data_IF_121340369804
#
_entry.id   IF_121340369804
#
_cell.length_a   1.000
_cell.length_b   1.000
_cell.length_c   1.000
_cell.angle_alpha   90.00
_cell.angle_beta   90.00
_cell.angle_gamma   90.00
#
_symmetry.space_group_name_H-M   'P 1'
#
loop_
_entity.id
_entity.type
_entity.pdbx_description
1 polymer ?
#
# COMPACT_ATOMS: atom_id res chain seq x y z
N UNK A 1 35.85 -29.36 14.05
CA UNK A 1 34.28 -29.49 14.04
C UNK A 1 33.62 -29.05 15.01
N UNK A 2 32.63 -27.79 15.15
CA UNK A 2 31.79 -27.46 16.47
C UNK A 2 30.20 -28.10 15.79
N UNK A 3 29.74 -28.58 16.99
CA UNK A 3 27.97 -29.00 16.89
C UNK A 3 27.16 -27.28 16.67
N UNK A 4 26.88 -27.74 15.63
CA UNK A 4 25.08 -26.36 14.80
C UNK A 4 23.80 -26.87 15.66
N UNK A 5 23.62 -27.83 16.36
CA UNK A 5 22.35 -28.44 16.87
C UNK A 5 22.56 -29.06 18.40
N UNK A 6 21.58 -28.35 18.93
CA UNK A 6 21.19 -29.07 20.41
C UNK A 6 20.92 -30.66 19.92
N UNK A 7 20.75 -31.61 20.46
CA UNK A 7 20.17 -32.73 20.39
C UNK A 7 18.82 -33.30 21.19
N UNK A 8 17.83 -32.12 21.21
CA UNK A 8 16.65 -32.54 21.67
C UNK A 8 15.43 -32.20 20.99
N UNK A 9 14.22 -32.31 21.75
CA UNK A 9 13.19 -31.79 21.07
C UNK A 9 12.07 -30.74 21.81
N UNK A 10 12.20 -29.66 21.36
CA UNK A 10 12.37 -29.69 19.67
C UNK A 10 13.74 -29.38 19.55
N UNK A 11 14.56 -29.19 18.34
CA UNK A 11 15.96 -29.05 17.79
C UNK A 11 16.10 -27.13 18.01
N UNK A 12 16.93 -27.47 18.93
CA UNK A 12 17.80 -25.94 18.65
C UNK A 12 19.04 -25.81 17.85
N UNK A 13 19.16 -24.50 17.39
CA UNK A 13 20.48 -24.00 17.16
C UNK A 13 21.40 -23.68 18.73
N UNK A 14 23.03 -24.12 18.58
CA UNK A 14 24.14 -23.76 19.05
C UNK A 14 23.90 -22.23 18.45
N UNK A 15 25.01 -21.88 19.55
CA UNK A 15 25.24 -20.43 18.66
C UNK A 15 26.77 -20.61 17.52
N UNK A 16 27.21 -22.00 17.65
CA UNK A 16 28.19 -21.77 16.42
C UNK A 16 26.59 -22.54 15.11
N UNK A 17 25.51 -22.78 15.46
CA UNK A 17 24.83 -22.88 14.43
C UNK A 17 24.12 -21.91 14.26
N UNK A 18 23.49 -20.96 14.94
CA UNK A 18 23.22 -19.52 14.36
C UNK A 18 24.21 -19.15 13.38
N UNK A 19 26.18 -18.38 13.88
CA UNK A 19 26.43 -18.18 13.46
C UNK A 19 26.73 -18.73 12.12
N UNK A 20 26.49 -20.16 11.76
CA UNK A 20 26.68 -20.97 10.37
C UNK A 20 25.18 -20.69 9.65
N UNK A 21 24.11 -20.23 10.33
CA UNK A 21 22.77 -20.44 9.17
C UNK A 21 22.71 -18.82 8.49
N UNK A 22 23.14 -17.65 9.81
CA UNK A 22 23.42 -16.43 8.79
C UNK A 22 24.19 -16.40 8.14
N UNK A 23 25.63 -17.01 7.38
CA UNK A 23 26.37 -17.04 6.28
C UNK A 23 25.68 -18.07 5.61
N UNK A 24 25.35 -19.51 5.94
CA UNK A 24 24.75 -19.92 4.75
C UNK A 24 23.48 -19.67 4.30
N UNK A 25 22.74 -18.68 4.77
CA UNK A 25 21.76 -17.94 4.11
C UNK A 25 22.25 -16.84 3.35
N UNK A 26 23.00 -15.94 3.57
CA UNK A 26 23.75 -14.92 2.92
C UNK A 26 24.53 -15.80 1.48
N UNK A 27 25.27 -16.93 1.44
CA UNK A 27 25.95 -17.63 0.40
C UNK A 27 24.82 -17.72 -0.77
N UNK A 28 23.44 -18.89 0.10
CA UNK A 28 22.81 -18.92 -0.37
C UNK A 28 21.88 -17.33 -1.79
N UNK A 29 21.38 -16.53 -0.61
CA UNK A 29 21.30 -15.60 -1.46
C UNK A 29 22.09 -14.63 -2.63
N UNK A 30 23.50 -14.85 -2.22
CA UNK A 30 24.59 -14.68 -3.40
C UNK A 30 24.34 -15.28 -4.60
N UNK A 31 24.40 -16.45 -4.04
CA UNK A 31 23.85 -17.65 -5.65
C UNK A 31 22.75 -17.28 -6.33
N UNK A 32 22.01 -17.10 -5.93
CA UNK A 32 20.15 -16.73 -6.06
C UNK A 32 20.47 -15.08 -7.07
N UNK A 33 20.96 -14.12 -5.99
CA UNK A 33 21.68 -13.13 -7.25
C UNK A 33 22.40 -13.57 -8.11
N UNK A 34 23.59 -14.45 -8.17
CA UNK A 34 24.24 -14.63 -9.66
C UNK A 34 23.59 -15.25 -10.64
N UNK A 35 22.72 -15.91 -10.15
CA UNK A 35 21.70 -17.33 -11.44
C UNK A 35 20.62 -16.06 -11.93
N UNK A 36 20.27 -14.99 -11.17
CA UNK A 36 19.27 -13.96 -11.92
C UNK A 36 19.71 -12.90 -12.44
N UNK A 37 21.04 -12.32 -12.79
CA UNK A 37 21.88 -11.75 -13.24
C UNK A 37 22.37 -12.40 -14.67
N UNK A 38 23.02 -13.67 -14.10
CA UNK A 38 23.19 -14.27 -15.55
C UNK A 38 22.18 -14.93 -16.22
N UNK A 39 20.78 -14.58 -15.98
CA UNK A 39 19.49 -14.89 -16.40
C UNK A 39 19.39 -13.76 -17.34
N UNK A 40 19.73 -12.22 -16.50
CA UNK A 40 19.47 -11.75 -17.78
C UNK A 40 20.38 -11.08 -18.52
N UNK A 41 21.43 -11.52 -18.72
CA UNK A 41 22.81 -11.50 -19.43
C UNK A 41 22.28 -12.71 -20.60
N UNK A 42 21.70 -13.36 -20.41
CA UNK A 42 21.90 -14.74 -21.37
C UNK A 42 20.33 -14.55 -22.19
N UNK A 43 19.72 -13.50 -22.28
CA UNK A 43 18.39 -12.89 -22.35
C UNK A 43 17.14 -13.84 -22.50
N UNK A 44 17.46 -14.90 -21.30
CA UNK A 44 16.31 -15.33 -20.92
C UNK A 44 15.09 -14.84 -19.92
N UNK A 45 14.59 -14.67 -20.69
CA UNK A 45 13.38 -13.37 -19.77
C UNK A 45 12.43 -14.31 -19.15
N UNK A 46 12.68 -15.58 -18.43
CA UNK A 46 11.94 -15.96 -17.17
C UNK A 46 11.99 -15.72 -15.91
N UNK A 47 11.21 -15.83 -14.85
CA UNK A 47 11.77 -16.20 -13.57
C UNK A 47 11.06 -15.59 -12.32
N UNK A 48 11.02 -15.27 -11.15
CA UNK A 48 9.95 -14.96 -10.21
C UNK A 48 10.62 -13.40 -9.94
N UNK A 49 9.63 -12.94 -9.67
CA UNK A 49 9.82 -11.37 -9.31
C UNK A 49 8.64 -11.26 -8.06
N UNK A 50 8.89 -11.04 -6.59
CA UNK A 50 8.45 -11.06 -5.42
C UNK A 50 8.14 -9.40 -5.15
N UNK A 51 6.73 -9.34 -5.04
CA UNK A 51 6.45 -7.46 -5.30
C UNK A 51 5.66 -7.44 -3.93
N UNK A 52 6.10 -6.88 -2.78
CA UNK A 52 5.41 -6.46 -1.61
C UNK A 52 4.27 -5.07 -1.99
N UNK A 53 3.30 -5.32 -1.40
CA UNK A 53 2.18 -4.35 -1.62
C UNK A 53 1.57 -4.58 -0.16
N UNK A 54 1.16 -3.12 0.23
CA UNK A 54 -0.33 -3.39 1.42
C UNK A 54 -1.84 -3.55 0.40
N UNK A 55 -2.39 -4.28 1.47
CA UNK A 55 -3.78 -5.03 0.75
C UNK A 55 -4.60 -4.06 0.18
N UNK A 56 -4.82 -2.49 0.44
CA UNK A 56 -5.61 -1.46 -0.44
C UNK A 56 -5.02 -1.30 -1.60
N UNK A 57 -4.11 -1.11 -1.98
CA UNK A 57 -3.18 -1.25 -2.93
C UNK A 57 -2.81 -2.32 -3.56
N UNK A 58 -3.04 -3.46 -3.05
CA UNK A 58 -2.77 -4.22 -3.57
C UNK A 58 -3.50 -4.81 -4.90
N UNK A 59 -4.89 -4.64 -4.23
CA UNK A 59 -5.79 -4.51 -4.32
C UNK A 59 -6.67 -3.96 -5.74
N UNK A 60 -6.32 -2.40 -5.65
CA UNK A 60 -6.29 -1.34 -6.59
C UNK A 60 -5.85 -1.31 -7.67
N UNK A 61 -4.23 -1.92 -7.63
CA UNK A 61 -3.38 -1.39 -8.85
C UNK A 61 -2.38 -3.03 -9.16
N UNK A 62 -2.31 -3.58 -8.76
CA UNK A 62 -1.67 -4.93 -8.76
C UNK A 62 -2.06 -5.89 -10.13
N UNK A 63 -3.63 -5.73 -9.79
CA UNK A 63 -4.41 -6.70 -11.09
C UNK A 63 -4.34 -5.88 -12.50
N UNK A 64 -4.52 -4.86 -12.45
CA UNK A 64 -4.21 -4.04 -13.84
C UNK A 64 -2.38 -4.22 -14.28
N UNK A 65 -1.81 -3.83 -13.79
CA UNK A 65 -0.20 -3.89 -13.51
C UNK A 65 0.45 -4.89 -13.67
N UNK A 66 -0.07 -6.63 -13.46
CA UNK A 66 0.18 -7.62 -13.68
C UNK A 66 -0.18 -7.60 -15.05
N UNK A 67 -1.52 -7.85 -15.17
CA UNK A 67 -1.72 -8.14 -16.54
C UNK A 67 -0.66 -7.33 -17.96
N UNK A 68 -1.06 -5.90 -17.73
CA UNK A 68 -0.17 -5.34 -18.39
C UNK A 68 1.20 -5.54 -18.67
N UNK A 69 2.61 -5.81 -17.18
CA UNK A 69 3.50 -6.81 -17.32
C UNK A 69 3.10 -8.17 -18.49
N UNK A 70 2.51 -8.99 -18.14
CA UNK A 70 2.63 -9.91 -18.45
C UNK A 70 2.02 -9.98 -20.26
N UNK A 71 1.94 -8.89 -20.62
CA UNK A 71 1.59 -9.08 -22.12
C UNK A 71 3.48 -8.43 -22.74
N UNK A 72 3.97 -8.34 -21.85
CA UNK A 72 5.09 -8.28 -22.62
C UNK A 72 6.89 -8.86 -22.04
N UNK A 73 6.12 -9.76 -20.98
CA UNK A 73 6.94 -10.56 -19.74
C UNK A 73 6.56 -11.91 -19.80
N UNK A 74 5.74 -12.40 -20.34
CA UNK A 74 5.54 -13.45 -20.12
C UNK A 74 5.68 -14.63 -19.45
N UNK A 75 6.56 -14.92 -19.77
CA UNK A 75 7.33 -15.75 -18.88
C UNK A 75 8.12 -15.24 -17.28
N UNK A 76 7.41 -14.55 -16.72
CA UNK A 76 8.04 -14.34 -15.38
C UNK A 76 6.47 -14.43 -14.52
N UNK A 77 6.47 -15.09 -13.52
CA UNK A 77 5.98 -15.20 -12.51
C UNK A 77 6.25 -14.06 -11.29
N UNK A 78 4.48 -13.41 -11.17
CA UNK A 78 4.92 -12.38 -10.18
C UNK A 78 4.05 -12.79 -9.14
N UNK A 79 4.66 -13.39 -7.67
CA UNK A 79 4.16 -13.11 -6.25
C UNK A 79 3.93 -12.23 -5.89
N UNK A 80 2.94 -11.96 -5.16
CA UNK A 80 2.60 -10.50 -4.64
C UNK A 80 2.42 -11.12 -2.58
N UNK A 81 3.46 -10.07 -1.63
CA UNK A 81 3.15 -10.36 -0.82
C UNK A 81 2.63 -8.95 -0.55
N UNK A 82 1.50 -9.59 0.71
CA UNK A 82 0.33 -8.60 0.88
C UNK A 82 0.61 -8.38 2.33
N UNK A 83 1.65 -7.31 3.16
CA UNK A 83 1.44 -7.08 4.64
C UNK A 83 1.53 -5.86 4.70
N UNK A 84 1.81 -5.53 6.00
CA UNK A 84 2.02 -4.16 6.19
C UNK A 84 3.38 -2.82 5.89
N UNK A 85 3.19 -1.84 6.18
CA UNK A 85 4.75 -1.02 4.97
C UNK A 85 5.71 -1.31 6.69
N UNK A 86 5.65 -1.47 7.57
CA UNK A 86 6.77 -2.04 8.47
C UNK A 86 7.15 -2.89 8.10
N UNK A 87 6.16 -3.87 7.91
CA UNK A 87 6.72 -5.63 7.38
C UNK A 87 7.51 -5.37 6.19
N UNK A 88 6.91 -4.85 5.17
CA UNK A 88 7.53 -4.82 4.04
C UNK A 88 8.60 -4.02 3.83
N UNK A 89 9.14 -3.20 4.43
CA UNK A 89 10.65 -2.42 4.83
C UNK A 89 11.54 -3.29 5.69
N UNK A 90 10.85 -4.19 6.23
CA UNK A 90 11.61 -5.51 7.14
C UNK A 90 12.12 -6.62 5.82
N UNK A 91 11.16 -7.21 4.73
CA UNK A 91 11.38 -7.90 3.59
C UNK A 91 12.22 -7.65 2.92
N UNK A 92 11.99 -6.52 2.57
CA UNK A 92 13.12 -5.12 1.32
C UNK A 92 14.28 -6.12 2.03
N UNK A 93 14.66 -5.19 3.50
CA UNK A 93 15.91 -5.04 4.15
C UNK A 93 16.72 -6.72 4.46
N UNK A 94 15.76 -7.70 4.34
CA UNK A 94 16.09 -9.12 4.35
C UNK A 94 16.27 -9.67 3.09
N UNK A 95 16.19 -8.74 1.95
CA UNK A 95 16.00 -9.17 0.67
C UNK A 95 15.30 -10.60 0.33
N UNK A 96 14.18 -10.27 1.32
CA UNK A 96 12.45 -11.39 0.64
C UNK A 96 12.18 -11.04 -0.30
N UNK A 97 11.84 -9.83 -0.87
CA UNK A 97 11.70 -8.92 -2.25
C UNK A 97 12.44 -8.30 -3.12
N UNK A 98 12.06 -8.63 -4.24
CA UNK A 98 12.58 -7.61 -5.12
C UNK A 98 12.42 -6.41 -5.21
N UNK A 99 11.46 -5.63 -4.88
CA UNK A 99 10.18 -4.65 -5.08
C UNK A 99 9.48 -4.99 -3.90
N UNK A 100 8.99 -3.66 -3.78
CA UNK A 100 7.90 -3.11 -2.65
C UNK A 100 7.41 -1.84 -3.05
N UNK A 101 6.02 -1.29 -3.01
CA UNK A 101 4.92 -0.45 -3.17
C UNK A 101 4.02 0.16 -2.08
N UNK A 102 4.75 1.02 -1.62
CA UNK A 102 4.70 1.45 -0.70
C UNK A 102 5.10 3.00 0.56
N UNK A 103 4.75 3.05 1.70
CA UNK A 103 5.44 4.23 2.08
C UNK A 103 6.10 3.98 3.04
N UNK A 104 7.95 4.53 2.87
CA UNK A 104 8.94 3.96 3.22
C UNK A 104 9.42 5.53 4.40
N UNK A 105 10.05 5.09 5.68
CA UNK A 105 10.33 6.46 6.34
C UNK A 105 11.68 6.83 5.57
N UNK A 106 12.23 7.63 5.18
CA UNK A 106 12.97 8.51 5.15
C UNK A 106 14.40 8.15 5.41
N UNK A 107 14.79 7.66 6.27
CA UNK A 107 16.25 6.82 6.64
C UNK A 107 15.85 5.15 7.04
N UNK A 108 15.90 4.30 5.57
CA UNK A 108 16.19 3.45 5.59
C UNK A 108 17.39 2.69 5.19
N UNK A 109 17.90 2.29 6.20
CA UNK A 109 19.56 2.18 5.33
C UNK A 109 19.59 1.57 4.09
N UNK A 110 19.34 0.17 4.32
CA UNK A 110 19.62 -0.72 3.27
C UNK A 110 18.29 -0.81 2.19
N UNK A 111 17.52 -0.04 1.81
CA UNK A 111 16.35 0.32 0.72
C UNK A 111 16.92 1.26 0.16
N UNK A 112 16.51 1.46 -1.27
CA UNK A 112 16.68 2.33 -2.24
C UNK A 112 15.24 2.56 -2.30
N UNK A 113 14.71 3.76 -2.56
CA UNK A 113 13.58 4.11 -2.63
C UNK A 113 13.41 5.34 -4.04
N UNK A 114 12.08 5.24 -5.09
CA UNK A 114 11.70 5.91 -6.05
C UNK A 114 10.69 6.25 -6.14
N UNK A 115 10.30 7.54 -6.26
CA UNK A 115 9.33 8.39 -6.47
C UNK A 115 8.40 7.48 -7.24
N UNK A 116 6.63 7.08 -6.54
CA UNK A 116 5.87 6.15 -7.84
C UNK A 116 4.63 7.25 -7.86
N UNK A 117 3.56 7.61 -7.10
CA UNK A 117 2.72 8.88 -7.14
C UNK A 117 2.32 9.27 -5.68
N UNK A 118 1.48 10.25 -6.09
CA UNK A 118 0.95 11.04 -4.68
C UNK A 118 -0.89 10.35 -4.67
N UNK A 119 -0.93 9.81 -3.30
CA UNK A 119 -1.99 9.12 -2.95
C UNK A 119 -2.75 10.63 -2.13
N UNK A 120 -4.25 10.74 -2.66
CA UNK A 120 -4.94 11.56 -2.08
C UNK A 120 -6.53 10.90 -0.98
N UNK A 121 -6.60 10.90 -0.24
CA UNK A 121 -7.47 10.87 0.62
C UNK A 121 -8.83 11.62 0.55
N UNK A 122 -9.94 11.01 0.62
CA UNK A 122 -11.02 11.48 0.23
C UNK A 122 -12.26 11.25 1.05
N UNK A 123 -13.00 12.06 1.74
CA UNK A 123 -14.09 11.43 2.46
C UNK A 123 -15.22 11.21 1.71
N UNK A 124 -15.61 9.71 1.84
CA UNK A 124 -16.69 9.17 0.93
C UNK A 124 -17.96 9.18 2.13
N UNK A 125 -19.11 9.65 1.50
CA UNK A 125 -20.46 9.45 2.28
C UNK A 125 -21.27 8.86 0.95
N UNK A 126 -22.04 8.05 1.42
CA UNK A 126 -23.32 7.96 0.81
C UNK A 126 -24.45 9.06 0.81
N UNK A 127 -24.54 9.24 -0.85
CA UNK A 127 -26.06 9.97 -1.46
C UNK A 127 -27.02 10.60 -0.11
N UNK A 128 -27.15 9.36 0.06
CA UNK A 128 -28.87 9.41 0.76
C UNK A 128 -28.50 9.78 2.55
N UNK A 129 -27.12 9.40 3.20
CA UNK A 129 -26.59 9.70 4.02
C UNK A 129 -26.71 11.91 4.14
N UNK A 130 -26.21 12.16 2.98
CA UNK A 130 -26.16 13.51 2.53
C UNK A 130 -27.22 13.83 2.40
N UNK A 131 -28.01 13.73 2.03
CA UNK A 131 -29.60 14.40 1.30
C UNK A 131 -30.49 14.39 2.83
N UNK A 132 -30.24 13.21 3.64
CA UNK A 132 -30.77 12.82 5.18
C UNK A 132 -30.30 13.96 6.18
N UNK A 133 -29.36 14.17 6.17
CA UNK A 133 -28.08 14.93 7.06
C UNK A 133 -28.17 16.21 6.82
N UNK A 134 -28.42 16.79 5.81
CA UNK A 134 -27.90 17.90 4.92
C UNK A 134 -28.47 18.30 3.27
N UNK A 135 -30.17 18.40 3.89
CA UNK A 135 -30.69 18.28 2.65
C UNK A 135 -30.82 19.40 1.99
N UNK A 136 -30.08 20.07 0.83
CA UNK A 136 -29.87 21.08 0.06
C UNK A 136 -28.45 21.48 -0.22
N UNK A 137 -27.45 21.24 1.33
CA UNK A 137 -26.55 21.71 1.84
C UNK A 137 -25.37 21.26 1.04
N UNK A 138 -25.46 20.33 0.38
CA UNK A 138 -24.21 19.31 -0.32
C UNK A 138 -22.78 20.23 -0.80
N UNK A 139 -23.08 21.08 -1.45
CA UNK A 139 -22.16 22.31 -1.69
C UNK A 139 -21.57 22.92 -0.84
N UNK A 140 -22.15 23.45 0.58
CA UNK A 140 -21.41 23.86 1.40
C UNK A 140 -20.61 23.09 2.30
N UNK A 141 -21.54 21.83 2.38
CA UNK A 141 -20.49 20.48 3.20
C UNK A 141 -18.61 20.28 1.95
N UNK A 142 -19.22 20.30 0.82
CA UNK A 142 -17.85 20.35 -0.18
C UNK A 142 -17.17 21.44 0.02
N UNK A 143 -17.77 22.54 0.30
CA UNK A 143 -16.46 23.73 0.13
C UNK A 143 -16.06 23.74 1.59
N UNK A 144 -16.67 23.42 2.31
CA UNK A 144 -16.18 22.85 3.93
C UNK A 144 -14.78 22.32 4.25
N UNK A 145 -15.47 20.75 3.88
CA UNK A 145 -14.33 19.67 4.19
C UNK A 145 -13.27 20.05 3.15
N UNK A 146 -13.14 20.73 1.90
CA UNK A 146 -12.22 20.95 1.25
C UNK A 146 -11.28 22.26 1.90
N UNK A 147 -11.61 22.54 2.67
CA UNK A 147 -11.01 23.75 3.05
C UNK A 147 -10.02 22.85 4.84
N UNK A 148 -10.59 21.71 5.06
CA UNK A 148 -10.45 21.04 6.19
C UNK A 148 -11.13 21.04 7.41
N UNK A 149 -12.45 21.97 7.15
CA UNK A 149 -13.08 21.95 8.15
C UNK A 149 -14.26 20.47 8.10
N UNK A 150 -14.18 20.19 8.94
CA UNK A 150 -14.95 19.14 9.35
C UNK A 150 -16.37 19.39 10.66
N UNK A 151 -16.50 20.84 10.88
CA UNK A 151 -17.76 21.01 12.17
C UNK A 151 -18.95 20.31 11.53
N UNK A 152 -19.46 20.26 10.30
CA UNK A 152 -20.74 20.12 9.95
C UNK A 152 -21.08 19.00 10.09
N UNK A 153 -19.70 18.04 10.06
CA UNK A 153 -19.73 16.42 10.28
C UNK A 153 -19.93 15.91 12.44
N UNK A 154 -20.07 17.15 13.15
CA UNK A 154 -19.70 16.62 14.42
C UNK A 154 -20.58 15.50 15.28
N UNK A 155 -22.08 15.64 14.49
CA UNK A 155 -22.70 14.44 15.05
C UNK A 155 -22.78 12.96 13.68
N UNK A 156 -22.07 13.52 12.69
CA UNK A 156 -22.41 12.46 11.86
C UNK A 156 -21.82 10.97 12.23
N UNK A 157 -22.11 9.81 11.96
CA UNK A 157 -21.88 8.79 12.23
C UNK A 157 -19.85 8.47 11.09
N UNK A 158 -19.89 7.49 11.58
CA UNK A 158 -18.32 7.21 11.03
C UNK A 158 -18.22 5.33 10.70
N UNK A 159 -17.58 5.40 10.01
CA UNK A 159 -16.85 3.68 10.32
C UNK A 159 -15.39 4.17 9.44
N UNK A 160 -14.38 3.46 10.04
CA UNK A 160 -13.26 3.95 10.25
C UNK A 160 -11.58 2.52 10.55
N UNK A 161 -10.86 2.88 9.81
CA UNK A 161 -9.86 2.08 9.98
C UNK A 161 -8.99 2.10 11.37
N UNK A 162 -8.35 1.49 10.94
CA UNK A 162 -7.02 1.90 12.42
C UNK A 162 -6.20 2.46 12.86
N UNK A 163 -6.11 3.28 13.73
CA UNK A 163 -5.56 4.86 13.82
C UNK A 163 -3.88 4.59 13.70
N UNK A 164 -3.24 3.10 13.40
CA UNK A 164 -1.88 2.72 13.11
C UNK A 164 -1.89 2.77 11.52
N UNK A 165 -2.86 2.76 10.78
CA UNK A 165 -2.41 3.16 9.36
C UNK A 165 -2.84 4.34 9.20
N UNK A 166 -2.23 4.38 7.79
CA UNK A 166 -2.27 5.53 7.57
C UNK A 166 -3.28 6.15 7.35
N UNK A 167 -4.35 6.02 6.58
CA UNK A 167 -5.91 6.29 6.45
C UNK A 167 -6.53 6.86 7.65
N UNK A 168 -6.30 5.89 8.68
CA UNK A 168 -6.57 6.13 10.19
C UNK A 168 -6.37 7.20 10.79
N UNK A 169 -4.61 7.47 10.65
CA UNK A 169 -4.12 8.60 11.00
C UNK A 169 -4.74 9.74 10.36
N UNK A 170 -4.62 9.93 9.20
CA UNK A 170 -4.84 11.02 8.42
C UNK A 170 -6.51 11.57 8.92
N UNK A 171 -7.22 10.57 9.07
CA UNK A 171 -8.73 10.31 9.69
C UNK A 171 -8.89 11.58 11.12
N UNK A 172 -7.69 10.23 12.12
CA UNK A 172 -7.85 10.86 13.64
C UNK A 172 -6.99 12.17 13.82
N UNK A 173 -6.14 12.96 12.88
CA UNK A 173 -5.88 14.30 12.75
C UNK A 173 -6.78 14.97 12.18
N UNK A 174 -7.45 14.94 10.97
CA UNK A 174 -8.46 15.71 10.65
C UNK A 174 -9.15 15.87 11.47
N UNK A 175 -10.34 14.71 12.23
CA UNK A 175 -11.05 14.91 13.52
C UNK A 175 -10.71 15.83 14.47
N UNK A 176 -9.34 15.21 15.45
CA UNK A 176 -8.69 16.14 16.30
C UNK A 176 -8.69 17.54 16.25
N UNK A 177 -8.31 18.29 14.98
CA UNK A 177 -7.79 19.77 14.57
C UNK A 177 -9.23 20.14 14.29
N UNK A 178 -10.39 19.49 13.90
CA UNK A 178 -11.62 19.81 14.10
C UNK A 178 -12.40 19.90 15.92
N UNK A 179 -11.79 19.29 16.79
CA UNK A 179 -12.38 19.30 17.70
C UNK A 179 -13.55 18.28 17.61
N UNK A 180 -13.89 17.34 16.83
CA UNK A 180 -14.38 16.71 16.83
C UNK A 180 -14.32 14.58 17.13
N UNK A 181 -14.95 14.43 17.97
CA UNK A 181 -15.28 12.94 18.86
C UNK A 181 -16.06 12.07 17.83
N UNK A 182 -15.66 11.68 17.02
CA UNK A 182 -16.44 10.92 15.90
C UNK A 182 -17.28 9.58 16.19
N UNK A 183 -18.43 9.87 16.34
CA UNK A 183 -19.40 8.65 16.34
C UNK A 183 -18.81 7.66 15.44
N UNK A 184 -18.46 6.38 16.13
CA UNK A 184 -17.51 5.41 15.24
C UNK A 184 -18.45 4.14 15.59
N UNK A 185 -18.96 3.84 14.26
CA UNK A 185 -20.29 2.50 14.12
C UNK A 185 -19.70 1.12 13.56
N UNK A 186 -18.60 1.49 13.08
CA UNK A 186 -17.57 0.08 12.87
C UNK A 186 -16.35 0.56 12.70
N UNK A 187 -15.23 -0.67 12.51
CA UNK A 187 -14.19 -0.27 12.47
C UNK A 187 -13.55 -1.86 11.50
N UNK A 188 -13.48 -1.06 10.64
CA UNK A 188 -11.95 -2.33 10.12
C UNK A 188 -11.05 -2.08 9.35
N UNK A 189 -9.74 -3.02 9.36
CA UNK A 189 -8.48 -3.18 8.52
C UNK A 189 -8.67 -3.15 7.16
N UNK A 190 -9.48 -3.13 6.61
CA UNK A 190 -9.83 -3.41 5.34
C UNK A 190 -11.08 -2.48 4.72
N UNK A 191 -10.46 -1.00 3.61
CA UNK A 191 -11.16 -0.21 3.61
C UNK A 191 -12.11 -0.45 2.68
N UNK A 192 -11.86 -1.23 1.55
CA UNK A 192 -13.43 -2.30 0.76
C UNK A 192 -13.91 -2.06 1.66
N UNK A 193 -14.27 -3.24 3.12
CA UNK A 193 -15.12 -3.51 3.99
C UNK A 193 -15.83 -2.08 4.06
N UNK A 194 -15.28 -1.07 4.67
CA UNK A 194 -15.81 0.56 4.93
C UNK A 194 -16.39 0.44 4.05
N UNK A 195 -15.96 0.90 3.03
CA UNK A 195 -17.17 1.24 1.50
C UNK A 195 -18.02 0.66 1.37
N UNK A 196 -18.21 -0.52 1.56
CA UNK A 196 -19.71 -1.01 1.50
C UNK A 196 -20.44 -1.07 3.11
N UNK A 197 -19.86 -0.50 4.05
CA UNK A 197 -20.64 0.20 4.97
C UNK A 197 -20.90 1.64 4.71
N UNK A 198 -21.29 1.69 3.47
CA UNK A 198 -21.39 3.35 2.97
C UNK A 198 -22.64 4.02 3.56
N UNK A 199 -23.72 2.92 4.00
CA UNK A 199 -24.78 3.20 4.50
C UNK A 199 -25.26 3.66 6.02
N UNK A 200 -23.99 3.19 6.59
CA UNK A 200 -23.52 3.33 8.40
C UNK A 200 -23.01 4.67 8.38
N UNK A 201 -21.96 5.48 7.68
CA UNK A 201 -21.48 6.33 8.11
C UNK A 201 -20.31 6.94 6.95
N UNK A 202 -20.05 8.26 7.05
CA UNK A 202 -18.92 8.68 6.66
C UNK A 202 -17.21 7.82 6.61
N UNK A 203 -16.42 7.22 5.44
CA UNK A 203 -15.49 7.20 5.50
C UNK A 203 -13.96 7.67 4.87
N UNK A 204 -13.18 7.42 5.18
CA UNK A 204 -12.00 8.12 5.05
C UNK A 204 -11.42 7.17 4.31
N UNK A 205 -10.99 7.50 3.19
CA UNK A 205 -10.39 6.30 1.98
C UNK A 205 -9.44 7.27 1.07
N UNK A 206 -8.68 6.08 0.39
CA UNK A 206 -7.69 6.51 -0.65
C UNK A 206 -8.42 6.94 -2.46
N UNK A 207 -8.20 7.72 -2.69
CA UNK A 207 -9.41 7.95 -4.18
C UNK A 207 -8.84 7.13 -4.65
N UNK A 208 -7.54 6.18 -5.18
CA UNK A 208 -7.57 5.45 -6.48
C UNK A 208 -7.94 4.33 -6.06
N UNK A 209 -8.51 3.95 -4.64
CA UNK A 209 -9.35 2.51 -4.50
C UNK A 209 -10.57 2.87 -5.22
N UNK A 210 -11.34 4.03 -4.59
CA UNK A 210 -12.59 4.40 -4.94
C UNK A 210 -12.42 4.01 -6.77
N UNK A 211 -11.54 4.95 -7.19
CA UNK A 211 -11.58 4.59 -8.88
C UNK A 211 -11.25 3.50 -9.21
N UNK A 212 -10.40 2.54 -8.99
CA UNK A 212 -10.09 1.30 -9.31
C UNK A 212 -10.89 0.01 -8.84
N UNK A 213 -11.22 -0.10 -7.91
CA UNK A 213 -12.09 -1.01 -7.37
C UNK A 213 -13.60 -0.91 -7.50
N UNK A 214 -14.01 0.17 -7.47
CA UNK A 214 -15.61 0.32 -7.13
C UNK A 214 -16.16 -0.06 -8.47
N UNK A 215 -17.32 -0.35 -9.23
CA UNK A 215 -18.14 -0.67 -10.12
C UNK A 215 -18.87 1.15 -10.23
N UNK A 216 -19.13 1.69 -11.59
CA UNK A 216 -19.61 2.57 -11.69
C UNK A 216 -21.11 2.98 -11.03
N UNK A 217 -21.63 2.28 -10.63
CA UNK A 217 -23.27 1.86 -10.03
C UNK A 217 -22.52 2.39 -8.23
N UNK A 218 -21.41 1.64 -7.93
CA UNK A 218 -21.15 2.09 -6.59
C UNK A 218 -20.99 3.15 -6.34
N UNK A 219 -19.79 3.32 -7.30
CA UNK A 219 -18.96 5.26 -7.05
C UNK A 219 -20.72 6.03 -7.24
N UNK A 220 -21.63 6.12 -7.95
CA UNK A 220 -22.39 6.68 -7.99
C UNK A 220 -23.86 7.00 -6.61
N UNK A 221 -23.17 5.97 -6.39
CA UNK A 221 -24.31 5.91 -4.71
C UNK A 221 -23.16 6.74 -3.91
N UNK A 222 -22.17 7.37 -3.92
CA UNK A 222 -21.62 7.94 -2.87
C UNK A 222 -21.37 9.55 -3.42
N UNK A 223 -21.26 10.48 -2.33
CA UNK A 223 -20.40 11.62 -2.59
C UNK A 223 -19.04 11.53 -2.21
N UNK A 224 -18.05 12.20 -3.29
CA UNK A 224 -16.75 12.02 -2.71
C UNK A 224 -16.51 13.28 -2.41
N UNK A 225 -15.47 14.04 -1.39
CA UNK A 225 -15.34 14.97 -1.09
C UNK A 225 -14.04 15.15 -0.84
N UNK A 226 -13.31 15.93 -1.43
CA UNK A 226 -11.83 16.39 -1.50
C UNK A 226 -11.81 16.75 -0.22
N UNK A 227 -10.32 16.05 0.19
CA UNK A 227 -9.51 16.77 1.70
C UNK A 227 -8.49 17.99 1.08
N UNK A 228 -8.21 18.68 1.65
CA UNK A 228 -7.03 19.72 1.63
C UNK A 228 -5.73 18.71 1.31
N UNK A 229 -5.10 19.71 0.48
CA UNK A 229 -3.69 19.13 -0.21
C UNK A 229 -3.11 17.87 1.51
N UNK A 230 -3.40 18.97 2.15
CA UNK A 230 -2.25 18.37 3.51
C UNK A 230 -2.49 16.89 3.71
N UNK A 231 -3.88 16.04 3.32
CA UNK A 231 -4.16 14.80 2.98
C UNK A 231 -3.60 14.15 1.75
N UNK A 232 -2.65 14.40 1.25
CA UNK A 232 -2.01 13.52 0.41
C UNK A 232 -0.57 12.70 0.99
N UNK A 233 -0.17 11.77 0.64
CA UNK A 233 0.83 11.02 0.86
C UNK A 233 1.84 10.25 -0.19
N UNK A 234 2.93 10.49 -0.22
CA UNK A 234 3.54 9.73 -1.23
C UNK A 234 3.69 8.19 -1.13
N UNK A 235 3.09 7.56 -2.21
CA UNK A 235 3.63 6.43 -2.36
C UNK A 235 4.90 6.08 -3.51
N UNK A 236 6.09 5.10 -3.24
CA UNK A 236 7.42 4.71 -3.47
C UNK A 236 7.16 3.22 -4.21
N UNK A 237 8.15 3.11 -4.70
CA UNK A 237 8.67 1.66 -4.92
C UNK A 237 10.12 2.08 -3.64
N UNK A 238 10.12 1.09 -3.63
CA UNK A 238 11.50 0.53 -2.43
C UNK A 238 12.11 -0.73 -3.47
N UNK A 239 13.05 -0.80 -3.16
CA UNK A 239 14.45 -2.30 -3.64
C UNK A 239 15.55 -2.07 -2.16
N UNK A 240 15.89 -3.42 -2.20
CA UNK A 240 17.18 -3.65 -1.97
C UNK A 240 18.29 -2.82 -2.28
N UNK A 241 18.84 -2.15 -1.16
CA UNK A 241 19.93 -1.27 -2.47
C UNK A 241 21.52 -2.26 -2.53
N UNK A 242 21.18 -2.72 -3.71
CA UNK A 242 22.01 -3.56 -4.04
C UNK A 242 22.54 -2.96 -5.07
N UNK A 243 24.05 -3.61 -6.07
CA UNK A 243 24.50 -2.74 -6.65
C UNK A 243 24.21 -3.62 -8.26
N UNK A 244 23.29 -4.70 -8.19
CA UNK A 244 22.53 -5.22 -9.40
C UNK A 244 21.18 -4.73 -9.52
N UNK A 245 20.33 -4.44 -10.18
CA UNK A 245 18.55 -4.20 -10.44
C UNK A 245 18.13 -4.94 -11.33
N UNK A 246 17.68 -6.29 -11.23
CA UNK A 246 17.09 -6.74 -12.48
C UNK A 246 16.06 -5.79 -13.46
N UNK A 247 16.11 -6.88 -14.82
CA UNK A 247 15.60 -5.90 -16.17
C UNK A 247 14.10 -5.72 -15.96
N UNK A 248 14.05 -6.93 -15.45
CA UNK A 248 12.24 -7.43 -15.29
C UNK A 248 11.96 -6.40 -14.07
N UNK A 249 12.33 -6.19 -13.21
CA UNK A 249 12.34 -5.33 -11.67
C UNK A 249 11.60 -3.75 -12.28
N UNK A 250 13.15 -3.39 -13.21
CA UNK A 250 12.63 -1.83 -13.86
C UNK A 250 11.66 -1.83 -14.87
N UNK A 251 11.55 -2.81 -15.79
CA UNK A 251 10.33 -3.15 -16.76
C UNK A 251 9.18 -3.05 -15.68
N UNK A 252 9.13 -3.65 -14.60
CA UNK A 252 7.67 -3.68 -14.03
C UNK A 252 7.28 -2.16 -13.46
N UNK A 253 8.56 -1.65 -12.89
CA UNK A 253 7.96 -0.20 -12.28
C UNK A 253 8.07 0.65 -13.71
N UNK A 254 8.31 0.85 -14.51
CA UNK A 254 8.47 1.49 -16.08
C UNK A 254 7.01 1.29 -16.24
N UNK A 255 6.10 -0.32 -16.45
CA UNK A 255 4.73 -0.52 -16.41
C UNK A 255 3.62 0.33 -15.24
N UNK A 256 3.80 0.61 -13.96
CA UNK A 256 3.49 0.82 -13.26
C UNK A 256 3.20 2.19 -13.13
N UNK A 257 4.55 3.04 -13.62
CA UNK A 257 4.73 4.42 -13.68
C UNK A 257 3.54 4.77 -14.83
N UNK A 258 3.31 4.13 -16.45
CA UNK A 258 2.54 4.28 -17.41
C UNK A 258 1.06 3.94 -17.10
N UNK A 259 0.29 3.14 -16.02
CA UNK A 259 -0.92 2.81 -15.58
C UNK A 259 -1.44 3.83 -14.59
N UNK A 260 -0.23 3.99 -13.52
CA UNK A 260 -1.20 4.72 -12.64
C UNK A 260 -1.05 6.65 -12.40
N UNK A 261 -2.94 6.79 -13.36
CA UNK A 261 -3.11 8.27 -13.47
C UNK A 261 -1.82 9.01 -12.34
N UNK A 262 -1.44 9.76 -13.16
CA UNK A 262 -0.99 11.26 -12.02
C UNK A 262 -1.78 12.03 -11.78
N UNK A 263 -1.66 12.57 -10.28
CA UNK A 263 -2.57 13.29 -10.08
C UNK A 263 -3.12 14.58 -10.88
N UNK A 264 -4.70 14.74 -11.36
CA UNK A 264 -4.65 16.07 -12.20
C UNK A 264 -3.68 17.34 -11.17
N UNK A 265 -3.18 17.69 -11.94
CA UNK A 265 -2.59 19.18 -11.52
C UNK A 265 -3.26 20.59 -11.41
N UNK A 266 -4.24 20.61 -10.51
CA UNK A 266 -5.55 22.06 -10.49
C UNK A 266 -4.50 23.33 -10.90
#
# INVERSE_FOLDING_TARGET
GCTLLVRHVPLELTYAGEVFLRYAAGFQKNYEQMVMELNDISENHSGLIKVGVGFTRGLAIMPNLIEEFQKKWPNYEIQLVEVTNEELTKLLAEGDLDLAIATFPDMAADIEVKPFYREEMVLAIAKSLVEERFPGKRAELAAAIRQGDLSMLGTFPFVMGKPEDISGGIARDFLHRNNLQPQVKARSDNIGTLLCLRGVGACFCQANFIRMTLTPKNVNQLDIFRLPREATYEIRFGFPKQAYQRKAVKAFMETALQLVPKPEED
#
